data_IF_048040958094
#
_entry.id   IF_048040958094
#
_cell.length_a   1.000
_cell.length_b   1.000
_cell.length_c   1.000
_cell.angle_alpha   90.00
_cell.angle_beta   90.00
_cell.angle_gamma   90.00
#
_symmetry.space_group_name_H-M   'P 1'
#
loop_
_entity.id
_entity.type
_entity.pdbx_description
1 polymer ?
#
# COMPACT_ATOMS: atom_id res chain seq x y z
N UNK A 1 -21.94 81.93 8.16
CA UNK A 1 -21.34 80.93 7.53
C UNK A 1 -20.35 80.07 8.54
N UNK A 2 -20.71 79.20 8.98
CA UNK A 2 -20.62 78.50 10.26
C UNK A 2 -19.67 77.07 9.68
N UNK A 3 -19.04 76.27 9.02
CA UNK A 3 -18.25 75.89 8.85
C UNK A 3 -18.23 74.33 9.79
N UNK A 4 -18.57 73.35 9.63
CA UNK A 4 -18.16 71.91 10.90
C UNK A 4 -17.58 71.33 9.78
N UNK A 5 -16.61 71.09 10.70
CA UNK A 5 -15.44 69.87 10.30
C UNK A 5 -15.96 68.73 10.90
N UNK A 6 -16.45 67.13 9.86
CA UNK A 6 -16.71 66.04 10.37
C UNK A 6 -15.20 65.24 10.92
N UNK A 7 -15.09 65.01 12.02
CA UNK A 7 -13.94 64.19 12.42
C UNK A 7 -14.55 62.44 12.37
N UNK A 8 -13.79 62.36 11.34
CA UNK A 8 -14.14 60.19 11.14
C UNK A 8 -13.60 59.58 11.68
N UNK A 9 -13.36 58.83 12.88
CA UNK A 9 -12.97 58.36 14.01
C UNK A 9 -12.90 56.67 13.04
N UNK A 10 -11.62 56.63 12.15
CA UNK A 10 -11.65 55.27 11.65
C UNK A 10 -11.31 54.45 13.15
N UNK A 11 -12.11 53.02 13.94
CA UNK A 11 -12.04 52.48 14.62
C UNK A 11 -11.00 51.29 13.56
N UNK A 12 -9.94 50.76 14.23
CA UNK A 12 -9.33 49.71 13.30
C UNK A 12 -9.34 48.72 14.61
N UNK A 13 -10.29 47.59 14.51
CA UNK A 13 -10.76 46.38 14.80
C UNK A 13 -9.55 45.63 14.57
N UNK A 14 -8.65 45.46 15.51
CA UNK A 14 -7.35 43.76 16.07
C UNK A 14 -8.50 42.97 16.25
N UNK A 15 -8.35 42.76 15.04
CA UNK A 15 -9.56 40.97 15.41
C UNK A 15 -8.07 40.16 15.78
N UNK A 16 -7.93 40.09 17.19
CA UNK A 16 -7.15 38.88 17.45
C UNK A 16 -7.35 37.61 17.14
N UNK A 17 -6.91 36.81 15.79
CA UNK A 17 -6.77 35.67 15.09
C UNK A 17 -6.62 34.62 16.14
N UNK A 18 -7.25 33.79 16.73
CA UNK A 18 -7.37 33.12 17.56
C UNK A 18 -6.57 32.24 16.63
N UNK A 19 -5.13 31.63 17.05
CA UNK A 19 -4.60 30.69 16.14
C UNK A 19 -5.34 29.43 16.75
N UNK A 20 -6.27 28.70 16.74
CA UNK A 20 -6.78 27.28 16.69
C UNK A 20 -5.90 26.25 16.33
N UNK A 21 -4.99 25.72 18.14
CA UNK A 21 -4.18 24.58 17.82
C UNK A 21 -4.56 23.82 16.64
N UNK A 22 -3.92 23.04 15.74
CA UNK A 22 -4.77 21.97 15.39
C UNK A 22 -5.04 21.34 16.48
N UNK A 23 -6.47 20.12 15.99
CA UNK A 23 -6.67 19.58 17.13
C UNK A 23 -6.42 17.93 16.41
N UNK A 24 -5.47 16.92 16.92
CA UNK A 24 -6.06 15.91 15.82
C UNK A 24 -4.25 15.11 17.04
N UNK A 25 -4.36 13.54 16.05
CA UNK A 25 -3.79 12.53 17.32
C UNK A 25 -2.30 12.75 17.56
N UNK A 26 -1.35 13.92 16.79
CA UNK A 26 -0.38 13.92 16.54
C UNK A 26 0.13 15.21 17.04
N UNK A 27 -0.54 16.15 18.34
CA UNK A 27 -0.96 17.50 18.62
C UNK A 27 -0.03 17.25 19.87
N UNK A 28 -0.40 16.16 20.68
CA UNK A 28 0.21 16.78 22.12
C UNK A 28 1.95 17.09 22.33
N UNK A 29 2.06 17.10 23.57
CA UNK A 29 3.96 17.41 24.04
C UNK A 29 4.50 16.17 23.16
N UNK A 30 5.27 16.37 22.67
CA UNK A 30 6.31 15.18 22.46
C UNK A 30 7.98 14.79 23.75
N UNK A 31 8.27 13.67 23.54
CA UNK A 31 9.26 13.64 24.51
C UNK A 31 10.60 12.82 23.24
N UNK A 32 11.85 12.68 24.08
CA UNK A 32 13.12 12.69 23.36
C UNK A 32 12.63 11.56 22.39
N UNK A 33 13.11 11.49 21.09
CA UNK A 33 13.08 10.71 20.14
C UNK A 33 14.53 9.70 19.84
N UNK A 34 14.22 8.67 19.03
CA UNK A 34 15.62 8.29 18.91
C UNK A 34 15.38 7.74 17.00
N UNK A 35 17.04 7.59 16.53
CA UNK A 35 16.85 7.95 15.05
C UNK A 35 17.51 6.00 15.43
N UNK A 36 16.90 5.32 14.04
CA UNK A 36 16.84 4.02 13.43
C UNK A 36 17.28 4.18 11.92
N UNK A 37 18.90 3.79 11.65
CA UNK A 37 18.98 4.06 10.53
C UNK A 37 19.79 2.38 9.78
N UNK A 38 19.45 2.12 8.69
CA UNK A 38 19.89 1.12 7.68
C UNK A 38 21.54 1.29 6.94
N UNK A 39 22.62 0.53 6.99
CA UNK A 39 23.51 0.67 6.24
C UNK A 39 23.73 1.89 5.29
N UNK A 40 22.45 1.79 3.99
CA UNK A 40 22.03 2.79 2.86
C UNK A 40 21.76 3.70 3.27
N UNK A 41 21.37 4.32 4.79
CA UNK A 41 21.09 5.91 4.58
C UNK A 41 19.83 5.89 5.47
N UNK A 42 19.40 4.86 5.32
CA UNK A 42 17.91 5.02 5.49
C UNK A 42 17.35 4.75 6.94
N UNK A 43 16.32 5.85 6.61
CA UNK A 43 16.28 5.81 8.50
C UNK A 43 14.94 5.79 8.85
N UNK A 44 14.32 6.02 10.10
CA UNK A 44 13.05 6.08 10.40
C UNK A 44 13.36 7.12 12.24
N UNK A 45 12.91 8.22 11.99
CA UNK A 45 12.93 9.28 13.50
C UNK A 45 11.43 8.50 14.15
N UNK A 46 11.88 7.93 15.63
CA UNK A 46 10.75 7.70 16.28
C UNK A 46 10.27 8.96 17.54
N UNK A 47 9.55 9.53 17.60
CA UNK A 47 9.41 10.60 18.54
C UNK A 47 8.12 10.27 20.00
N UNK A 48 8.38 9.80 20.71
CA UNK A 48 6.86 9.73 21.26
C UNK A 48 5.95 10.47 21.81
N UNK A 49 4.86 10.58 21.71
CA UNK A 49 3.70 11.42 22.15
C UNK A 49 3.83 11.40 23.90
N UNK A 50 3.29 12.32 24.66
CA UNK A 50 2.80 12.49 25.43
C UNK A 50 1.22 12.48 25.54
N UNK A 51 0.56 11.87 26.33
CA UNK A 51 1.27 11.15 27.74
C UNK A 51 2.05 9.64 27.26
N UNK A 52 2.93 8.90 27.70
CA UNK A 52 3.65 7.68 27.36
C UNK A 52 2.32 6.48 27.04
N UNK A 53 1.73 6.45 28.10
CA UNK A 53 0.45 5.40 28.63
C UNK A 53 -0.52 5.27 27.33
N UNK A 54 -0.60 6.23 26.33
CA UNK A 54 -1.34 6.29 24.92
C UNK A 54 -0.22 5.10 23.76
N UNK A 55 0.77 4.80 24.22
CA UNK A 55 1.47 4.22 23.11
C UNK A 55 1.70 5.24 21.50
N UNK A 56 1.23 5.75 21.93
CA UNK A 56 1.16 7.07 20.31
C UNK A 56 2.66 7.75 20.02
N UNK A 57 3.31 7.55 19.08
CA UNK A 57 4.60 8.31 18.43
C UNK A 57 4.31 8.86 17.25
N UNK A 58 4.93 9.85 17.06
CA UNK A 58 5.27 10.45 15.74
C UNK A 58 6.76 9.41 14.78
N UNK A 59 5.89 9.12 13.48
CA UNK A 59 7.63 8.18 13.12
C UNK A 59 7.66 9.40 11.65
N UNK A 60 8.99 9.81 11.70
CA UNK A 60 9.44 10.10 10.44
C UNK A 60 10.19 9.26 9.63
N UNK A 61 9.31 9.00 8.23
CA UNK A 61 10.42 8.02 7.07
C UNK A 61 11.30 8.65 6.45
N UNK A 62 12.60 8.17 6.60
CA UNK A 62 13.69 8.85 5.24
C UNK A 62 13.99 7.37 4.77
N UNK A 63 13.12 6.97 3.43
CA UNK A 63 12.98 5.68 2.71
C UNK A 63 12.83 5.99 1.26
N UNK A 64 13.58 7.11 0.21
CA UNK A 64 13.81 7.00 -0.93
C UNK A 64 13.60 6.75 -1.69
N UNK A 65 12.55 6.61 -2.95
CA UNK A 65 11.39 6.01 -3.40
C UNK A 65 10.73 5.28 -2.93
N UNK A 66 10.29 5.23 -1.39
CA UNK A 66 9.09 4.14 -1.30
C UNK A 66 7.97 5.43 -0.68
N UNK A 67 6.71 4.74 -0.88
CA UNK A 67 5.69 5.67 -0.56
C UNK A 67 5.31 6.41 0.20
N UNK A 68 5.95 6.28 1.84
CA UNK A 68 6.21 7.00 3.06
C UNK A 68 7.01 7.65 3.14
N UNK A 69 8.12 7.77 1.97
CA UNK A 69 9.21 8.34 2.19
C UNK A 69 8.90 10.30 2.79
N UNK A 70 9.77 10.49 3.76
CA UNK A 70 9.33 11.87 3.58
C UNK A 70 8.33 12.43 4.40
N UNK A 71 7.13 11.21 5.23
CA UNK A 71 6.46 11.31 5.87
C UNK A 71 6.46 11.19 7.23
N UNK A 72 5.37 12.12 7.99
CA UNK A 72 5.83 12.16 9.38
C UNK A 72 3.79 11.38 9.82
N UNK A 73 3.78 9.79 10.37
CA UNK A 73 2.84 9.06 10.71
C UNK A 73 2.37 9.24 12.10
N UNK A 74 1.65 9.39 12.89
CA UNK A 74 1.11 8.59 13.86
C UNK A 74 0.79 7.17 13.79
N UNK A 75 1.67 6.69 14.68
CA UNK A 75 1.47 5.08 15.02
C UNK A 75 0.97 5.19 16.56
N UNK A 76 0.62 3.60 16.55
CA UNK A 76 0.05 3.30 18.16
C UNK A 76 1.13 1.61 18.18
N UNK A 77 2.15 1.79 19.38
CA UNK A 77 2.49 1.12 19.68
C UNK A 77 1.55 -0.51 20.27
N UNK A 78 2.26 -1.54 20.34
CA UNK A 78 1.62 -2.73 20.54
C UNK A 78 2.23 -2.65 22.31
N UNK A 79 1.48 -3.63 23.09
CA UNK A 79 1.87 -3.47 24.25
C UNK A 79 3.33 -3.69 25.29
N UNK A 80 3.61 -4.71 24.36
CA UNK A 80 5.15 -4.47 24.23
C UNK A 80 6.54 -3.56 23.92
N UNK A 81 6.00 -3.04 23.27
CA UNK A 81 6.28 -1.62 22.38
C UNK A 81 7.03 -2.24 21.22
N UNK A 82 6.88 -3.56 20.32
CA UNK A 82 7.35 -4.13 19.74
C UNK A 82 7.03 -3.59 18.20
N UNK A 83 5.30 -3.32 18.12
CA UNK A 83 5.24 -3.40 16.81
C UNK A 83 4.60 -1.65 16.55
N UNK A 84 4.65 -1.10 15.37
CA UNK A 84 4.23 0.05 15.46
C UNK A 84 3.41 -0.17 14.04
N UNK A 85 1.73 0.48 14.28
CA UNK A 85 0.86 0.37 13.65
C UNK A 85 0.44 2.09 12.72
N UNK A 86 0.31 2.01 11.77
CA UNK A 86 -0.47 3.30 11.11
C UNK A 86 -1.78 3.78 10.49
N UNK A 87 -2.21 3.92 10.36
CA UNK A 87 -3.13 4.29 9.19
C UNK A 87 -2.61 4.58 8.24
N UNK A 88 -2.88 3.87 6.60
CA UNK A 88 -2.05 4.33 5.61
C UNK A 88 -2.87 3.83 4.25
N UNK A 89 -2.72 4.55 2.88
CA UNK A 89 -3.77 4.12 2.04
C UNK A 89 -4.54 2.94 2.35
N UNK A 90 -5.45 3.76 3.50
CA UNK A 90 -6.48 3.38 4.04
C UNK A 90 -6.47 2.09 4.62
N UNK A 91 -5.57 1.57 5.17
CA UNK A 91 -5.23 0.28 5.54
C UNK A 91 -4.52 0.57 7.01
N UNK A 92 -4.82 -0.73 7.87
CA UNK A 92 -3.66 -0.67 9.32
C UNK A 92 -2.55 -1.16 8.95
N UNK A 93 -1.39 -0.43 8.70
CA UNK A 93 -0.11 -1.14 8.19
C UNK A 93 0.63 -1.10 9.55
N UNK A 94 1.43 -2.05 9.81
CA UNK A 94 3.21 -1.91 10.61
C UNK A 94 3.30 -2.22 9.71
N UNK A 95 4.13 -0.39 10.24
CA UNK A 95 5.68 0.35 9.31
C UNK A 95 6.60 -0.46 9.40
N UNK A 96 6.84 -0.07 11.07
CA UNK A 96 8.15 -0.45 11.91
C UNK A 96 7.69 -1.17 12.98
N UNK A 97 8.79 -2.14 13.03
CA UNK A 97 8.53 -3.46 14.09
C UNK A 97 10.12 -4.00 14.51
N UNK A 98 10.31 -4.46 15.63
CA UNK A 98 11.09 -4.65 16.12
C UNK A 98 11.35 -6.49 15.50
N UNK A 99 12.22 -6.89 15.18
CA UNK A 99 12.63 -8.20 14.98
C UNK A 99 12.91 -8.97 15.90
N UNK A 100 12.19 -9.84 15.82
CA UNK A 100 12.28 -11.31 16.80
C UNK A 100 12.91 -12.30 16.39
N UNK A 101 13.89 -12.94 17.37
CA UNK A 101 14.21 -14.04 17.24
C UNK A 101 13.95 -15.37 18.53
N UNK A 102 13.41 -16.09 17.52
CA UNK A 102 12.75 -17.12 18.87
C UNK A 102 11.71 -16.28 19.98
N UNK A 103 11.27 -15.65 19.59
CA UNK A 103 10.52 -15.26 21.06
C UNK A 103 11.29 -14.14 21.71
N UNK A 104 12.92 -13.47 21.04
CA UNK A 104 13.14 -13.02 22.25
C UNK A 104 13.44 -11.45 21.53
N UNK A 105 13.33 -10.58 22.35
CA UNK A 105 13.34 -9.52 21.74
C UNK A 105 14.73 -9.14 21.28
N UNK A 106 15.77 -8.72 19.75
CA UNK A 106 16.57 -8.30 19.69
C UNK A 106 17.64 -7.32 19.53
N UNK A 107 16.73 -6.08 19.88
CA UNK A 107 17.01 -4.74 19.79
C UNK A 107 17.21 -4.27 18.60
N UNK A 108 16.81 -5.23 17.12
CA UNK A 108 17.20 -4.89 15.96
C UNK A 108 15.68 -4.77 15.26
N UNK A 109 15.22 -3.20 14.72
CA UNK A 109 14.41 -3.07 13.94
C UNK A 109 13.91 -3.44 12.57
N UNK A 110 12.69 -3.23 12.09
CA UNK A 110 12.36 -3.14 10.70
C UNK A 110 11.66 -2.06 10.17
N UNK A 111 11.79 -1.79 8.60
CA UNK A 111 10.96 -0.74 8.28
C UNK A 111 10.47 -1.43 7.44
N UNK A 112 8.93 -1.58 6.84
CA UNK A 112 8.55 -2.06 5.85
C UNK A 112 8.41 -1.14 4.52
N UNK A 113 8.89 -1.67 3.49
CA UNK A 113 8.70 -1.01 2.35
C UNK A 113 7.65 -1.41 1.59
N UNK A 114 6.94 -0.08 1.10
CA UNK A 114 5.94 -0.90 0.49
C UNK A 114 5.43 -1.02 -1.18
N UNK A 115 6.72 -0.52 -1.90
CA UNK A 115 6.70 -0.43 -2.86
C UNK A 115 7.75 -1.36 -3.53
N UNK A 116 8.56 -1.82 -2.98
CA UNK A 116 9.41 -2.66 -2.71
C UNK A 116 9.17 -4.21 -2.30
N UNK A 117 7.55 -4.12 -1.55
CA UNK A 117 7.09 -5.48 -0.62
C UNK A 117 8.51 -6.18 0.31
N UNK A 118 9.32 -5.31 0.96
CA UNK A 118 10.31 -6.03 1.32
C UNK A 118 10.54 -5.21 2.57
N UNK A 119 11.60 -5.84 3.80
CA UNK A 119 11.61 -4.56 5.03
C UNK A 119 13.02 -4.53 5.08
N UNK A 120 13.99 -2.62 5.50
CA UNK A 120 15.01 -2.82 5.78
C UNK A 120 15.32 -3.15 7.34
N UNK A 121 16.37 -3.62 7.72
CA UNK A 121 17.00 -4.05 9.00
C UNK A 121 17.72 -2.06 9.34
N UNK A 122 17.22 -2.09 10.09
CA UNK A 122 17.91 -0.64 10.99
C UNK A 122 17.85 -0.96 12.36
N UNK A 123 18.92 -0.03 12.36
CA UNK A 123 19.40 -0.40 14.41
C UNK A 123 19.54 1.18 14.90
N UNK A 124 20.05 1.37 16.13
CA UNK A 124 19.84 2.80 16.61
C UNK A 124 21.06 2.99 15.73
N UNK A 125 20.81 4.57 15.59
CA UNK A 125 21.81 5.80 15.13
C UNK A 125 22.10 6.31 16.56
N UNK A 126 23.05 6.39 17.45
CA UNK A 126 23.28 7.00 18.59
C UNK A 126 23.59 8.68 18.23
N UNK A 127 24.43 8.96 17.43
CA UNK A 127 25.08 10.47 16.80
C UNK A 127 23.60 11.05 16.23
N UNK A 128 22.81 10.41 15.31
CA UNK A 128 21.80 10.98 14.55
C UNK A 128 20.61 11.17 15.89
N UNK A 129 20.52 10.60 16.60
CA UNK A 129 19.78 10.40 17.98
C UNK A 129 20.22 11.58 19.10
N UNK A 130 21.36 11.71 19.37
CA UNK A 130 21.94 12.81 20.07
C UNK A 130 21.28 14.61 19.49
N UNK A 131 21.54 14.59 17.88
CA UNK A 131 20.65 15.70 17.52
C UNK A 131 19.58 15.63 16.90
N UNK A 132 18.58 14.80 17.23
CA UNK A 132 17.58 14.88 16.63
C UNK A 132 16.09 16.10 17.97
N UNK A 133 15.59 16.96 16.67
CA UNK A 133 14.97 17.86 17.40
C UNK A 133 13.71 17.11 17.27
N UNK A 134 13.10 16.54 18.73
CA UNK A 134 11.28 15.84 18.56
C UNK A 134 10.42 16.82 18.20
N UNK A 135 10.75 18.44 18.73
CA UNK A 135 9.60 19.11 17.98
C UNK A 135 10.29 20.14 16.74
N UNK A 136 10.98 19.51 15.72
CA UNK A 136 11.00 19.68 14.51
C UNK A 136 10.68 18.46 13.78
N UNK A 137 10.31 17.34 14.35
CA UNK A 137 9.56 16.24 13.25
C UNK A 137 7.82 16.41 13.57
N UNK A 138 7.45 17.46 14.71
CA UNK A 138 6.61 17.56 14.96
C UNK A 138 5.98 18.52 13.88
N UNK A 139 6.61 19.42 13.86
CA UNK A 139 6.54 20.61 13.18
C UNK A 139 5.90 20.03 11.85
N UNK A 140 6.88 19.09 11.09
CA UNK A 140 6.88 18.86 9.74
C UNK A 140 5.40 17.98 9.82
N UNK A 141 4.89 17.21 10.83
CA UNK A 141 3.71 16.02 10.79
C UNK A 141 2.23 17.58 10.62
N UNK A 142 2.79 18.66 11.51
CA UNK A 142 1.61 19.21 11.60
C UNK A 142 1.43 20.24 10.23
N UNK A 143 2.45 20.49 9.52
CA UNK A 143 2.70 20.95 8.05
C UNK A 143 2.11 20.14 7.15
N UNK A 144 2.63 18.58 7.22
CA UNK A 144 1.87 17.65 6.34
C UNK A 144 0.18 17.31 6.47
N UNK A 145 -0.21 17.72 8.07
CA UNK A 145 -1.44 17.70 8.34
C UNK A 145 -2.11 18.95 7.70
N UNK A 146 -1.69 20.07 8.09
CA UNK A 146 -2.25 21.26 7.78
C UNK A 146 -2.49 21.53 6.26
N UNK A 147 -1.47 20.91 5.18
CA UNK A 147 -1.35 20.66 3.65
C UNK A 147 -2.10 19.86 3.18
N UNK A 148 -2.84 19.10 3.59
CA UNK A 148 -3.27 17.99 3.50
C UNK A 148 -2.88 16.40 3.17
N UNK A 149 -1.32 16.62 3.13
CA UNK A 149 -0.21 15.34 2.37
C UNK A 149 -0.80 14.13 3.15
N UNK A 150 -0.59 14.21 4.83
CA UNK A 150 -1.49 12.94 5.63
C UNK A 150 -3.01 12.56 5.17
N UNK A 151 -4.20 13.75 4.82
CA UNK A 151 -5.35 12.93 4.30
C UNK A 151 -5.35 12.23 3.48
N UNK A 152 -4.24 12.92 2.09
CA UNK A 152 -4.26 12.23 0.78
C UNK A 152 -3.72 10.83 1.16
N UNK A 153 -2.44 11.09 1.92
CA UNK A 153 -2.06 9.18 2.50
C UNK A 153 -2.75 8.47 3.09
N UNK A 154 -3.68 9.11 3.72
CA UNK A 154 -4.14 8.03 4.73
C UNK A 154 -5.68 7.48 4.04
N UNK A 155 -5.81 8.24 2.71
CA UNK A 155 -7.29 8.05 1.95
C UNK A 155 -6.98 6.67 1.25
N UNK A 156 -7.77 5.53 1.24
CA UNK A 156 -7.63 4.46 0.63
C UNK A 156 -7.41 4.11 -1.26
N UNK A 157 -6.46 3.81 -1.38
CA UNK A 157 -6.01 3.62 -2.56
C UNK A 157 -5.84 2.48 -3.48
N UNK A 158 -7.27 2.09 -3.84
CA UNK A 158 -7.27 0.43 -4.79
C UNK A 158 -6.23 0.36 -5.98
N UNK A 159 -5.94 1.61 -6.63
CA UNK A 159 -4.38 1.11 -7.65
C UNK A 159 -3.36 0.99 -6.94
N UNK A 160 -3.00 1.78 -5.86
CA UNK A 160 -2.01 1.20 -5.26
C UNK A 160 -1.73 -0.21 -4.94
N UNK A 161 -3.03 -0.33 -4.13
CA UNK A 161 -2.97 -1.85 -3.64
C UNK A 161 -3.05 -3.04 -4.72
N UNK A 162 -3.80 -2.79 -5.96
CA UNK A 162 -3.95 -3.69 -7.16
C UNK A 162 -2.72 -4.19 -8.02
N UNK A 163 -1.57 -3.24 -7.75
CA UNK A 163 0.09 -3.24 -7.85
C UNK A 163 0.44 -5.27 -8.08
N UNK A 164 0.40 -5.35 -6.80
CA UNK A 164 0.67 -6.95 -6.98
C UNK A 164 -0.03 -7.59 -7.41
N UNK A 165 -0.89 -7.81 -7.05
CA UNK A 165 -1.88 -8.59 -8.15
C UNK A 165 -1.23 -8.57 -9.62
N UNK A 166 -1.47 -7.13 -9.98
CA UNK A 166 -1.09 -7.19 -11.38
C UNK A 166 0.30 -7.27 -12.01
N UNK A 167 1.14 -7.46 -11.17
CA UNK A 167 2.42 -8.29 -11.34
C UNK A 167 2.55 -9.75 -11.14
N UNK A 168 1.49 -10.27 -9.78
CA UNK A 168 1.38 -11.84 -10.29
C UNK A 168 0.90 -12.28 -11.80
N UNK A 169 0.11 -11.09 -12.33
CA UNK A 169 -0.61 -11.52 -13.61
C UNK A 169 0.33 -11.60 -14.58
N UNK A 170 1.26 -10.51 -14.66
CA UNK A 170 2.24 -10.34 -15.06
C UNK A 170 3.10 -10.88 -15.27
N UNK A 171 3.79 -12.04 -14.80
CA UNK A 171 4.45 -13.16 -13.97
C UNK A 171 3.80 -14.01 -14.44
N UNK A 172 2.61 -14.45 -14.58
CA UNK A 172 2.10 -16.20 -15.12
C UNK A 172 1.63 -15.39 -16.48
N UNK A 173 1.68 -14.28 -16.94
CA UNK A 173 1.77 -13.98 -18.53
C UNK A 173 2.73 -14.54 -19.09
N UNK A 174 3.89 -13.82 -18.75
CA UNK A 174 5.26 -14.23 -19.20
C UNK A 174 5.52 -15.96 -18.98
N UNK A 175 5.05 -16.49 -18.25
CA UNK A 175 5.73 -17.65 -17.83
C UNK A 175 4.74 -18.55 -18.84
N UNK A 176 3.55 -18.63 -19.78
CA UNK A 176 2.72 -18.74 -19.85
C UNK A 176 3.56 -18.60 -21.69
N UNK A 177 3.48 -17.14 -21.63
CA UNK A 177 3.73 -17.02 -23.32
C UNK A 177 4.98 -17.25 -23.86
N UNK A 178 5.84 -17.79 -22.97
CA UNK A 178 7.15 -18.57 -23.07
C UNK A 178 7.46 -20.05 -23.33
N UNK A 179 6.24 -20.68 -22.46
CA UNK A 179 5.74 -21.90 -22.83
C UNK A 179 4.98 -22.28 -24.10
N UNK A 180 4.16 -21.34 -24.14
CA UNK A 180 3.16 -21.83 -25.78
C UNK A 180 4.52 -21.44 -27.17
N UNK A 181 5.06 -20.10 -26.25
CA UNK A 181 5.72 -19.51 -27.86
C UNK A 181 4.62 -18.33 -28.83
N UNK A 182 3.69 -17.62 -27.11
CA UNK A 182 2.48 -17.04 -28.31
C UNK A 182 2.92 -15.78 -27.50
N UNK A 183 2.44 -14.74 -27.86
CA UNK A 183 1.61 -13.31 -27.19
C UNK A 183 0.57 -12.74 -27.04
N UNK A 184 0.25 -13.46 -25.92
CA UNK A 184 -1.18 -13.18 -25.58
C UNK A 184 -0.88 -12.14 -24.30
N UNK A 185 -2.61 -10.85 -24.44
CA UNK A 185 -2.04 -10.01 -23.59
C UNK A 185 -2.91 -10.35 -22.47
N UNK A 186 -2.93 -10.19 -21.26
CA UNK A 186 -3.63 -10.02 -20.45
C UNK A 186 -4.00 -9.44 -19.19
N UNK A 187 -5.43 -8.69 -18.94
CA UNK A 187 -5.70 -7.40 -17.84
C UNK A 187 -6.48 -7.81 -16.60
N UNK A 188 -6.47 -7.34 -15.39
CA UNK A 188 -7.69 -7.31 -14.80
C UNK A 188 -7.74 -5.83 -14.93
N UNK A 189 -9.79 -6.52 -15.06
CA UNK A 189 -10.72 -5.44 -15.14
C UNK A 189 -11.09 -4.73 -14.16
N UNK A 190 -10.44 -3.93 -13.21
CA UNK A 190 -10.34 -3.40 -11.95
C UNK A 190 -11.64 -2.72 -11.50
N UNK A 191 -12.63 -1.87 -12.66
CA UNK A 191 -13.53 -1.45 -12.28
C UNK A 191 -14.88 -2.39 -12.01
N UNK A 192 -14.60 -3.16 -12.14
CA UNK A 192 -15.16 -4.86 -11.97
C UNK A 192 -15.30 -5.35 -10.50
N UNK A 193 -14.26 -5.32 -10.59
CA UNK A 193 -13.28 -6.09 -8.42
C UNK A 193 -13.84 -4.99 -7.26
N UNK A 194 -15.16 -5.39 -6.47
CA UNK A 194 -15.05 -4.23 -5.14
C UNK A 194 -14.05 -4.03 -4.53
N UNK A 195 -14.04 -3.23 -3.90
CA UNK A 195 -12.67 -2.16 -3.24
C UNK A 195 -12.35 -3.82 -1.86
N UNK A 196 -13.45 -4.07 -1.32
CA UNK A 196 -13.29 -4.89 -0.17
C UNK A 196 -12.33 -6.09 -0.65
N UNK A 197 -12.47 -6.48 -1.96
CA UNK A 197 -11.87 -7.94 -2.56
C UNK A 197 -10.54 -7.19 -2.13
N UNK A 198 -10.11 -6.35 -2.64
CA UNK A 198 -8.70 -5.77 -2.67
C UNK A 198 -8.13 -5.95 -1.35
N UNK A 199 -9.28 -4.86 -0.02
CA UNK A 199 -8.88 -4.56 0.91
C UNK A 199 -8.87 -5.67 2.00
N UNK A 200 -9.47 -7.16 1.87
CA UNK A 200 -9.85 -8.14 2.53
C UNK A 200 -8.37 -9.20 2.15
N UNK A 201 -7.67 -8.79 1.09
CA UNK A 201 -6.03 -9.14 1.13
C UNK A 201 -6.38 -10.54 0.23
N UNK A 202 -7.91 -10.43 -0.36
CA UNK A 202 -8.07 -11.81 -1.83
C UNK A 202 -7.18 -11.79 -2.73
N UNK A 203 -6.34 -13.02 -3.07
CA UNK A 203 -5.70 -13.40 -4.01
C UNK A 203 -6.03 -12.87 -5.43
N UNK A 204 -6.53 -12.08 -5.47
CA UNK A 204 -7.21 -11.69 -7.31
C UNK A 204 -6.36 -11.85 -8.23
N UNK A 205 -4.91 -11.22 -8.11
CA UNK A 205 -4.33 -11.53 -9.40
C UNK A 205 -3.80 -13.41 -9.30
N UNK A 206 -3.51 -14.39 -8.64
CA UNK A 206 -3.55 -15.52 -8.53
C UNK A 206 -4.95 -16.02 -9.05
N UNK A 207 -5.85 -15.57 -8.88
CA UNK A 207 -7.13 -16.35 -9.56
C UNK A 207 -7.61 -15.70 -10.47
N UNK A 208 -6.82 -14.72 -11.23
CA UNK A 208 -6.86 -14.11 -12.48
C UNK A 208 -5.80 -14.71 -13.29
N UNK A 209 -4.52 -15.49 -12.60
CA UNK A 209 -3.51 -16.07 -13.48
C UNK A 209 -3.46 -17.78 -13.57
N UNK A 210 -4.73 -17.75 -12.45
CA UNK A 210 -5.09 -19.39 -12.84
C UNK A 210 -5.35 -19.75 -14.33
N UNK A 211 -6.00 -19.35 -15.29
CA UNK A 211 -6.31 -19.99 -16.76
C UNK A 211 -4.81 -19.33 -17.17
N UNK A 212 -3.93 -18.87 -16.88
CA UNK A 212 -2.62 -18.91 -17.60
C UNK A 212 -1.64 -19.45 -17.24
N UNK A 213 -1.78 -20.70 -16.04
CA UNK A 213 -0.99 -21.26 -15.66
C UNK A 213 -1.72 -22.86 -16.46
N UNK A 214 -3.10 -23.00 -16.57
CA UNK A 214 -3.92 -23.83 -17.21
C UNK A 214 -3.23 -23.88 -18.82
N UNK A 215 -3.24 -22.65 -19.29
CA UNK A 215 -3.04 -22.50 -21.27
C UNK A 215 -1.21 -23.29 -20.88
N UNK A 216 -0.48 -22.96 -19.90
CA UNK A 216 1.26 -23.05 -19.94
C UNK A 216 1.05 -24.56 -19.99
N UNK A 217 0.20 -25.27 -19.41
CA UNK A 217 -0.01 -26.85 -18.94
C UNK A 217 -0.18 -27.39 -20.32
N UNK A 218 -0.79 -27.05 -21.29
CA UNK A 218 -1.73 -27.60 -22.09
C UNK A 218 -0.36 -27.35 -23.30
N UNK A 219 0.49 -26.40 -23.00
CA UNK A 219 1.40 -25.66 -24.35
C UNK A 219 2.88 -27.06 -24.24
N UNK A 220 2.65 -27.19 -22.22
CA UNK A 220 3.72 -28.08 -22.43
C UNK A 220 3.36 -29.73 -22.39
N UNK A 221 2.28 -30.10 -22.51
CA UNK A 221 1.61 -31.38 -22.91
C UNK A 221 2.04 -31.78 -24.68
N UNK A 222 1.94 -31.04 -25.51
CA UNK A 222 1.59 -31.40 -26.85
C UNK A 222 2.06 -29.97 -27.69
N UNK A 223 2.38 -30.25 -29.09
CA UNK A 223 2.90 -29.57 -30.15
C UNK A 223 1.35 -28.73 -30.77
N UNK A 224 0.31 -30.21 -30.92
CA UNK A 224 -0.94 -29.66 -31.03
C UNK A 224 -1.45 -28.45 -30.27
N UNK A 225 -1.63 -28.82 -29.04
CA UNK A 225 -2.22 -27.51 -27.96
C UNK A 225 -1.65 -26.08 -28.38
N UNK A 226 0.11 -26.55 -28.01
CA UNK A 226 0.83 -24.91 -28.74
C UNK A 226 0.07 -24.24 -29.82
N UNK A 227 -0.26 -25.18 -30.85
CA UNK A 227 -0.67 -24.42 -31.86
C UNK A 227 -2.01 -23.63 -32.03
N UNK A 228 -2.48 -24.48 -31.25
CA UNK A 228 -4.06 -24.27 -30.95
C UNK A 228 -4.30 -22.86 -30.36
N UNK A 229 -3.58 -23.41 -29.15
CA UNK A 229 -3.41 -21.86 -27.91
C UNK A 229 -2.80 -20.72 -28.83
N UNK A 230 -2.01 -20.57 -29.53
CA UNK A 230 -0.94 -19.77 -30.62
C UNK A 230 -2.11 -19.41 -31.20
N UNK A 231 -2.96 -19.82 -32.21
CA UNK A 231 -4.22 -19.44 -33.05
C UNK A 231 -5.37 -19.10 -32.91
N UNK A 232 -5.86 -19.40 -31.17
CA UNK A 232 -7.10 -19.13 -31.03
C UNK A 232 -7.18 -18.22 -29.99
N UNK A 233 -5.73 -18.29 -28.58
CA UNK A 233 -6.33 -16.92 -27.64
C UNK A 233 -4.89 -15.71 -27.65
N UNK A 234 -5.53 -14.70 -27.94
CA UNK A 234 -4.88 -13.67 -28.35
C UNK A 234 -4.88 -12.49 -26.71
N UNK A 235 -6.58 -12.80 -26.23
CA UNK A 235 -6.41 -12.01 -25.06
C UNK A 235 -6.90 -12.41 -23.63
N UNK A 236 -6.55 -12.53 -22.86
CA UNK A 236 -7.07 -12.90 -21.20
C UNK A 236 -7.82 -11.65 -20.53
N UNK A 237 -9.10 -11.70 -20.42
CA UNK A 237 -9.67 -10.84 -19.69
C UNK A 237 -10.32 -11.27 -18.24
N UNK A 238 -9.91 -10.49 -17.27
CA UNK A 238 -9.92 -11.31 -15.83
C UNK A 238 -11.19 -10.11 -15.20
N UNK A 239 -11.84 -10.42 -14.71
CA UNK A 239 -12.98 -9.35 -13.94
C UNK A 239 -13.41 -10.41 -12.65
N UNK A 240 -14.37 -8.98 -11.71
CA UNK A 240 -15.46 -9.89 -10.80
C UNK A 240 -16.49 -10.36 -11.42
N UNK A 241 -17.33 -11.61 -10.63
CA UNK A 241 -18.55 -11.86 -11.20
C UNK A 241 -19.46 -12.77 -10.02
N UNK A 242 -19.82 -13.48 -10.10
CA UNK A 242 -20.86 -14.24 -9.25
C UNK A 242 -20.60 -15.46 -9.03
N UNK A 243 -19.71 -16.19 -9.49
CA UNK A 243 -19.02 -17.46 -9.63
C UNK A 243 -17.23 -17.39 -10.40
N UNK A 244 -16.96 -18.18 -10.13
CA UNK A 244 -15.46 -19.00 -11.28
C UNK A 244 -16.07 -19.35 -12.46
N UNK A 245 -15.82 -18.22 -13.73
CA UNK A 245 -16.29 -19.43 -14.90
C UNK A 245 -15.74 -18.64 -16.07
N UNK A 246 -15.09 -19.56 -17.22
CA UNK A 246 -14.40 -19.09 -18.40
C UNK A 246 -15.41 -18.77 -19.15
N UNK A 247 -15.30 -18.27 -20.40
CA UNK A 247 -15.43 -17.94 -21.73
C UNK A 247 -14.87 -17.70 -22.94
N UNK A 248 -14.90 -18.00 -24.13
CA UNK A 248 -14.08 -18.13 -24.84
C UNK A 248 -15.08 -17.22 -25.64
N UNK A 249 -14.46 -16.06 -26.10
CA UNK A 249 -15.41 -14.41 -27.25
C UNK A 249 -14.40 -14.46 -28.00
N UNK A 250 -14.38 -15.10 -29.49
CA UNK A 250 -13.61 -15.14 -30.46
C UNK A 250 -12.25 -15.38 -30.35
N UNK A 251 -11.77 -14.43 -29.64
CA UNK A 251 -9.64 -14.60 -29.48
C UNK A 251 -9.70 -14.16 -28.20
N UNK A 252 -10.35 -13.77 -27.19
CA UNK A 252 -10.46 -13.25 -26.31
C UNK A 252 -11.11 -14.35 -24.91
N UNK A 253 -10.30 -14.77 -23.76
CA UNK A 253 -10.77 -15.63 -22.56
C UNK A 253 -10.95 -14.86 -21.71
N UNK A 254 -12.54 -14.63 -21.72
CA UNK A 254 -13.35 -13.77 -20.47
C UNK A 254 -13.29 -14.64 -19.21
N UNK A 255 -12.67 -14.44 -18.01
CA UNK A 255 -12.17 -14.96 -16.49
C UNK A 255 -12.86 -14.04 -15.82
N UNK A 256 -14.27 -14.99 -14.90
CA UNK A 256 -14.75 -14.58 -13.97
C UNK A 256 -14.46 -15.40 -13.02
N UNK A 257 -14.15 -14.13 -11.91
CA UNK A 257 -13.35 -14.74 -10.46
C UNK A 257 -14.56 -14.61 -9.66
N UNK A 258 -15.00 -14.98 -8.50
CA UNK A 258 -15.78 -14.97 -7.10
C UNK A 258 -15.23 -15.25 -6.12
N UNK A 259 -13.87 -14.06 -5.56
CA UNK A 259 -13.67 -14.73 -4.25
C UNK A 259 -14.37 -14.51 -2.73
N UNK A 260 -13.95 -15.76 -2.13
CA UNK A 260 -14.86 -15.93 -0.99
C UNK A 260 -16.24 -17.38 -1.63
N UNK A 261 -16.61 -17.49 -2.75
CA UNK A 261 -16.74 -18.71 -3.43
C UNK A 261 -15.99 -20.22 -3.74
N UNK A 262 -16.25 -21.21 -4.21
CA UNK A 262 -15.58 -22.39 -4.72
C UNK A 262 -14.77 -21.35 -5.56
N UNK A 263 -13.67 -22.02 -5.09
CA UNK A 263 -12.69 -21.59 -6.94
C UNK A 263 -12.59 -22.92 -7.76
N UNK A 264 -12.22 -22.33 -8.82
CA UNK A 264 -12.22 -23.33 -10.10
C UNK A 264 -10.68 -24.16 -9.63
N UNK A 265 -10.71 -25.15 -9.51
CA UNK A 265 -9.48 -26.17 -9.72
C UNK A 265 -8.44 -26.11 -10.94
N UNK A 266 -7.24 -26.81 -10.61
CA UNK A 266 -6.98 -26.66 -11.73
C UNK A 266 -7.09 -27.63 -13.06
N UNK A 267 -7.38 -28.53 -12.58
CA UNK A 267 -8.17 -29.79 -13.71
C UNK A 267 -9.20 -28.85 -14.23
N UNK A 268 -10.26 -28.41 -13.44
CA UNK A 268 -11.46 -27.70 -14.07
C UNK A 268 -10.98 -26.26 -15.15
N UNK A 269 -9.92 -25.81 -14.44
CA UNK A 269 -9.14 -24.29 -15.66
C UNK A 269 -8.49 -25.30 -16.86
N UNK A 270 -8.21 -26.20 -16.90
CA UNK A 270 -7.55 -27.38 -18.19
C UNK A 270 -8.89 -27.76 -18.81
N UNK A 271 -9.72 -28.49 -18.56
CA UNK A 271 -10.76 -28.72 -18.99
C UNK A 271 -11.52 -27.81 -19.48
N UNK A 272 -11.69 -26.59 -18.66
CA UNK A 272 -12.76 -25.32 -19.53
C UNK A 272 -11.92 -24.96 -21.15
N UNK A 273 -10.49 -25.36 -21.06
CA UNK A 273 -9.92 -25.08 -22.15
C UNK A 273 -9.38 -26.43 -23.38
N UNK A 274 -9.72 -27.45 -22.76
CA UNK A 274 -9.63 -28.66 -23.62
C UNK A 274 -11.38 -28.21 -24.63
N UNK A 275 -12.20 -27.80 -23.94
CA UNK A 275 -13.50 -28.55 -24.15
C UNK A 275 -14.01 -27.22 -25.22
N UNK A 276 -13.12 -25.48 -25.01
CA UNK A 276 -13.17 -24.51 -26.13
C UNK A 276 -12.37 -24.22 -27.05
N UNK A 277 -11.05 -25.05 -27.37
CA UNK A 277 -10.08 -24.58 -27.77
C UNK A 277 -9.87 -25.93 -28.73
#
# INVERSE_FOLDING_TARGET
MRTLLAMSVVFIALGCARSTRPTGPGTGPVDKGTVYSATGGESVSVVPLLPLEERKYLLYFQVPGDDHDGKVLVHTATEDGTEFWARWRGRNLRLFQERKSFRKKTGDFMISRLLADDALHVKVDAERTATLKSEDVQALYLRQLADGTLARGEAYDKRFWSRDHDRQLADALKVMNTACGSTVAAAITWDSVPDKLVDDGEAVGSYCASPLEALKNLCDESEEARRTVQAKVKRLDCRAGERFAGRLEADTVVWSIAPGTRTMGREECMQFFMDNL
#
